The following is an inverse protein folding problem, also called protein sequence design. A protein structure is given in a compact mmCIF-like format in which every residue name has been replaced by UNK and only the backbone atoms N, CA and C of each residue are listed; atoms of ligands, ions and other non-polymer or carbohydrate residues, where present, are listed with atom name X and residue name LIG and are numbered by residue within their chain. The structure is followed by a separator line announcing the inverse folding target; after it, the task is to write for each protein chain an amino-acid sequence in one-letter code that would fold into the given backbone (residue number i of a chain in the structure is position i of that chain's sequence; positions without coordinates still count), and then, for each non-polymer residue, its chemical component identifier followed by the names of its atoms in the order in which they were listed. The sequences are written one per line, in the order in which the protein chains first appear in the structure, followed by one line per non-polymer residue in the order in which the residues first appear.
data_IF_389943622781
#
_entry.id   IF_389943622781
#
_cell.length_a   1.000
_cell.length_b   1.000
_cell.length_c   1.000
_cell.angle_alpha   90.00
_cell.angle_beta   90.00
_cell.angle_gamma   90.00
#
_symmetry.space_group_name_H-M   'P 1'
#
loop_
_entity.id
_entity.type
_entity.pdbx_description
1 polymer ?
#
# COMPACT_ATOMS: atom_id res chain seq x y z
N UNK A 1 -11.07 14.77 10.79
CA UNK A 1 -10.85 16.23 9.61
C UNK A 1 -11.11 16.39 8.48
N UNK A 2 -10.21 15.86 7.18
CA UNK A 2 -10.42 16.13 6.16
C UNK A 2 -12.57 15.90 5.76
N UNK A 3 -13.55 15.14 5.83
CA UNK A 3 -14.81 15.88 5.93
C UNK A 3 -15.48 16.69 5.83
N UNK A 4 -14.70 17.32 7.51
CA UNK A 4 -15.17 18.38 8.06
C UNK A 4 -14.84 19.49 7.56
N UNK A 5 -13.54 19.43 7.24
CA UNK A 5 -12.40 20.72 5.76
C UNK A 5 -13.55 20.46 4.61
N UNK A 6 -14.03 19.40 4.13
CA UNK A 6 -14.97 19.30 2.65
C UNK A 6 -16.17 20.15 3.19
N UNK A 7 -16.80 19.92 4.41
CA UNK A 7 -18.31 20.33 4.32
C UNK A 7 -18.14 21.67 5.12
N UNK A 8 -17.34 22.29 5.31
CA UNK A 8 -16.81 23.59 5.71
C UNK A 8 -16.89 24.59 4.16
N UNK A 9 -16.07 23.90 3.06
CA UNK A 9 -15.73 24.66 1.74
C UNK A 9 -16.90 24.49 1.27
N UNK A 10 -17.73 23.35 0.76
CA UNK A 10 -18.67 23.17 0.24
C UNK A 10 -20.29 24.21 1.01
N UNK A 11 -20.03 24.67 2.14
CA UNK A 11 -21.05 25.53 2.44
C UNK A 11 -20.17 27.08 2.19
N UNK A 12 -18.88 27.37 2.17
CA UNK A 12 -18.65 28.96 2.15
C UNK A 12 -18.75 29.02 0.52
N UNK A 13 -18.54 27.96 -0.60
CA UNK A 13 -18.42 28.03 -2.03
C UNK A 13 -20.35 27.91 -2.16
N UNK A 14 -21.03 28.05 -1.14
CA UNK A 14 -22.54 27.92 -1.38
C UNK A 14 -23.19 26.81 -2.23
N UNK A 15 -22.51 25.85 -2.11
CA UNK A 15 -22.61 24.19 -3.65
C UNK A 15 -23.44 23.72 -2.45
N UNK A 16 -23.59 23.55 -1.62
CA UNK A 16 -24.18 22.59 -0.63
C UNK A 16 -25.50 22.14 -1.35
N UNK A 17 -26.01 20.59 -1.30
CA UNK A 17 -27.45 20.72 -1.86
C UNK A 17 -27.49 19.44 -0.80
N UNK A 18 -28.89 18.89 -0.57
CA UNK A 18 -29.09 17.48 0.21
C UNK A 18 -28.84 16.76 -0.46
N UNK A 19 -29.11 16.42 -1.58
CA UNK A 19 -29.35 15.34 -2.66
C UNK A 19 -27.46 15.11 -2.78
N UNK A 20 -26.84 16.11 -2.63
CA UNK A 20 -24.69 16.00 -2.90
C UNK A 20 -24.65 15.16 -1.58
N UNK A 21 -25.07 15.66 -0.42
CA UNK A 21 -25.11 14.99 1.02
C UNK A 21 -25.48 13.91 0.64
N UNK A 22 -26.08 13.38 0.50
CA UNK A 22 -27.25 11.89 0.76
C UNK A 22 -26.01 10.72 0.05
N UNK A 23 -25.71 11.53 -1.64
CA UNK A 23 -25.41 10.64 -2.58
C UNK A 23 -23.26 10.34 -2.16
N UNK A 24 -23.02 10.79 -1.22
CA UNK A 24 -21.58 11.34 -0.60
C UNK A 24 -21.86 10.27 0.71
N UNK A 25 -22.74 10.01 1.34
CA UNK A 25 -22.83 9.23 2.28
C UNK A 25 -23.17 7.66 2.05
N UNK A 26 -23.73 7.87 0.73
CA UNK A 26 -23.92 6.87 0.36
C UNK A 26 -22.61 5.88 -0.35
N UNK A 27 -22.14 6.82 -1.12
CA UNK A 27 -20.63 6.06 -1.37
C UNK A 27 -19.97 5.56 -0.35
N UNK A 28 -19.82 6.80 0.64
CA UNK A 28 -19.08 6.27 1.68
C UNK A 28 -19.51 4.67 2.49
N UNK A 29 -20.88 4.73 2.68
CA UNK A 29 -21.08 3.66 3.23
C UNK A 29 -20.68 2.38 2.65
N UNK A 30 -20.90 2.50 0.89
CA UNK A 30 -20.43 1.07 0.44
C UNK A 30 -18.86 1.59 0.35
N UNK A 31 -18.06 2.04 -0.01
CA UNK A 31 -16.72 1.65 0.45
C UNK A 31 -16.27 1.41 1.44
N UNK A 32 -17.01 2.01 2.85
CA UNK A 32 -16.58 1.17 4.03
C UNK A 32 -17.21 -0.27 4.17
N UNK A 33 -18.08 -0.41 4.11
CA UNK A 33 -18.75 -2.24 3.75
C UNK A 33 -17.60 -2.86 3.56
N UNK A 34 -17.25 -1.85 1.67
CA UNK A 34 -16.21 -2.95 1.31
C UNK A 34 -15.06 -3.52 1.60
N UNK A 35 -14.12 -2.40 2.47
CA UNK A 35 -13.31 -2.13 3.41
C UNK A 35 -13.43 -3.46 4.57
N UNK A 36 -14.46 -3.43 5.26
CA UNK A 36 -14.65 -4.22 6.80
C UNK A 36 -15.41 -5.46 6.46
N UNK A 37 -15.66 -5.85 5.16
CA UNK A 37 -15.97 -7.29 4.39
C UNK A 37 -14.53 -7.54 4.00
N UNK A 38 -13.65 -7.03 3.57
CA UNK A 38 -12.38 -7.14 2.99
C UNK A 38 -11.46 -7.41 4.22
N UNK A 39 -11.38 -6.96 5.37
CA UNK A 39 -10.72 -6.76 6.77
C UNK A 39 -11.65 -8.10 6.90
N UNK A 40 -12.94 -8.26 6.73
CA UNK A 40 -12.78 -9.68 7.66
C UNK A 40 -12.72 -10.85 6.70
N UNK A 41 -12.50 -11.12 5.72
CA UNK A 41 -12.27 -12.20 4.89
C UNK A 41 -10.71 -12.56 5.39
N UNK A 42 -9.86 -11.06 4.71
CA UNK A 42 -8.79 -11.24 4.87
C UNK A 42 -7.62 -12.16 6.35
N UNK A 43 -8.79 -11.95 8.01
CA UNK A 43 -8.67 -11.98 8.82
C UNK A 43 -9.09 -13.90 8.72
N UNK A 44 -10.34 -14.20 8.08
CA UNK A 44 -10.34 -15.42 7.84
C UNK A 44 -9.54 -16.32 7.48
N UNK A 45 -9.07 -16.05 6.31
CA UNK A 45 -8.14 -16.14 5.35
C UNK A 45 -6.31 -16.37 6.13
N UNK A 46 -6.11 -15.30 6.82
CA UNK A 46 -5.02 -15.17 7.68
C UNK A 46 -5.23 -16.48 8.57
N UNK A 47 -6.39 -16.72 9.31
CA UNK A 47 -6.47 -17.89 10.30
C UNK A 47 -6.17 -19.05 9.44
N UNK A 48 -6.73 -19.36 8.40
CA UNK A 48 -6.89 -20.59 7.75
C UNK A 48 -4.90 -21.21 7.67
N UNK A 49 -4.58 -19.79 6.96
CA UNK A 49 -3.39 -20.11 6.77
C UNK A 49 -2.01 -20.24 7.82
N UNK A 50 -2.58 -19.54 9.14
CA UNK A 50 -1.91 -20.11 10.06
C UNK A 50 -2.12 -21.37 10.89
N UNK A 51 -3.25 -22.15 10.83
CA UNK A 51 -3.53 -22.69 11.14
C UNK A 51 -2.97 -24.78 10.16
N UNK A 52 -2.99 -24.16 9.28
CA UNK A 52 -2.11 -25.17 7.83
C UNK A 52 -1.05 -25.29 7.92
N UNK A 53 0.07 -24.07 9.06
CA UNK A 53 1.58 -23.80 9.27
C UNK A 53 1.96 -23.11 7.62
N UNK A 54 1.17 -22.74 6.72
CA UNK A 54 1.88 -22.08 6.07
C UNK A 54 2.94 -20.83 6.39
N UNK A 55 2.93 -20.39 7.46
CA UNK A 55 3.69 -18.79 7.47
C UNK A 55 5.10 -19.98 8.13
N UNK A 56 5.30 -21.27 8.95
CA UNK A 56 6.34 -21.69 9.14
C UNK A 56 6.95 -22.21 7.95
N UNK A 57 6.04 -22.89 6.99
CA UNK A 57 6.66 -23.43 5.77
C UNK A 57 7.63 -22.19 4.87
N UNK A 58 6.49 -21.13 5.14
CA UNK A 58 7.53 -20.00 4.10
C UNK A 58 8.80 -19.60 5.01
N UNK A 59 8.45 -19.37 5.77
CA UNK A 59 9.89 -19.49 7.03
C UNK A 59 10.84 -19.88 6.81
N UNK A 60 10.72 -21.27 6.96
CA UNK A 60 11.39 -22.34 6.50
C UNK A 60 12.24 -22.21 5.08
N UNK A 61 11.40 -22.12 4.41
CA UNK A 61 11.85 -21.96 2.74
C UNK A 61 12.60 -20.80 2.40
N UNK A 62 12.51 -19.72 3.31
CA UNK A 62 12.97 -18.58 3.24
C UNK A 62 14.70 -18.36 3.76
N UNK A 63 14.64 -19.00 4.91
CA UNK A 63 15.69 -19.30 5.73
C UNK A 63 16.55 -20.40 5.12
N UNK A 64 15.95 -21.05 4.33
CA UNK A 64 16.50 -22.12 3.95
C UNK A 64 17.57 -21.61 2.41
N UNK A 65 17.23 -20.75 2.08
CA UNK A 65 18.10 -19.70 0.94
C UNK A 65 19.02 -19.27 1.67
N UNK A 66 19.81 -19.31 2.92
CA UNK A 66 20.79 -18.43 3.33
C UNK A 66 21.33 -17.14 3.09
N UNK A 67 19.91 -16.53 2.81
CA UNK A 67 20.09 -14.70 2.39
C UNK A 67 20.19 -14.51 4.33
N UNK A 68 20.58 -13.38 4.03
CA UNK A 68 20.68 -12.33 5.16
C UNK A 68 19.11 -11.65 5.36
N UNK A 69 19.11 -10.49 6.48
CA UNK A 69 17.66 -9.88 6.57
C UNK A 69 17.56 -9.05 5.30
N UNK A 70 18.35 -8.55 4.99
CA UNK A 70 18.68 -7.37 3.64
C UNK A 70 17.38 -8.23 2.56
N UNK A 71 18.51 -9.36 2.29
CA UNK A 71 17.66 -10.30 1.33
C UNK A 71 16.41 -10.68 1.44
N UNK A 72 15.90 -11.39 2.49
CA UNK A 72 14.66 -11.19 2.86
C UNK A 72 13.89 -10.23 2.63
N UNK A 73 14.15 -8.91 3.12
CA UNK A 73 13.15 -7.81 2.44
C UNK A 73 13.31 -7.34 0.99
N UNK A 74 13.95 -7.86 0.29
CA UNK A 74 14.56 -8.09 -1.07
C UNK A 74 13.22 -8.42 -1.62
N UNK A 75 13.14 -9.77 -1.31
CA UNK A 75 12.57 -10.33 -1.69
C UNK A 75 10.57 -10.36 -1.42
N UNK A 76 10.66 -10.04 -0.49
CA UNK A 76 8.91 -9.05 0.07
C UNK A 76 9.19 -7.80 -0.56
N UNK A 77 9.82 -7.18 -1.23
CA UNK A 77 9.62 -6.20 -1.02
C UNK A 77 9.03 -6.45 -2.90
N UNK A 78 9.74 -7.27 -3.48
CA UNK A 78 9.71 -7.68 -5.41
C UNK A 78 8.21 -8.61 -4.87
N UNK A 79 8.21 -9.51 -3.77
CA UNK A 79 6.54 -10.00 -4.19
C UNK A 79 5.50 -8.98 -4.11
N UNK A 80 5.29 -7.73 -3.33
CA UNK A 80 4.87 -6.81 -3.18
C UNK A 80 4.84 -5.88 -4.17
N UNK A 81 6.17 -5.45 -5.32
CA UNK A 81 5.91 -4.79 -6.30
C UNK A 81 5.65 -5.98 -7.40
N UNK A 82 5.17 -6.90 -7.45
CA UNK A 82 4.56 -7.85 -8.56
C UNK A 82 3.57 -8.24 -8.17
N UNK A 83 2.98 -7.85 -7.14
CA UNK A 83 1.40 -8.51 -6.20
C UNK A 83 0.60 -6.54 -6.86
N UNK A 84 1.04 -6.08 -7.00
CA UNK A 84 0.89 -3.99 -6.94
C UNK A 84 0.05 -4.23 -8.07
N UNK A 85 0.68 -4.36 -9.07
CA UNK A 85 0.38 -4.74 -10.50
C UNK A 85 -1.34 -4.60 -10.74
N UNK A 86 -1.16 -6.29 -10.28
CA UNK A 86 -2.59 -7.36 -10.74
C UNK A 86 -3.80 -6.42 -9.73
N UNK A 87 -3.10 -6.27 -8.33
CA UNK A 87 -3.93 -6.21 -7.31
C UNK A 87 -3.62 -4.63 -6.77
N UNK A 88 -4.80 -4.06 -5.93
CA UNK A 88 -5.22 -3.03 -5.49
C UNK A 88 -3.66 -2.97 -4.39
N UNK A 89 -3.55 -1.68 -3.26
CA UNK A 89 -2.63 -2.20 -2.31
C UNK A 89 -3.39 -2.81 -1.21
N UNK A 90 -4.83 -2.40 -0.95
CA UNK A 90 -5.57 -2.98 0.24
C UNK A 90 -5.73 -4.46 0.39
N UNK A 91 -5.98 -5.50 -0.93
CA UNK A 91 -5.51 -7.07 -0.12
C UNK A 91 -4.06 -7.08 -0.27
N UNK A 92 -3.38 -6.14 -0.35
CA UNK A 92 -1.97 -6.60 -0.34
C UNK A 92 -1.53 -6.37 1.15
N UNK A 93 -1.84 -5.23 1.49
CA UNK A 93 -1.58 -4.65 3.02
C UNK A 93 -2.68 -5.97 4.08
N UNK A 94 -3.80 -6.53 3.62
CA UNK A 94 -4.92 -7.12 4.58
C UNK A 94 -4.64 -8.53 4.48
N UNK A 95 -3.93 -9.01 3.87
CA UNK A 95 -3.40 -10.68 3.10
C UNK A 95 -1.97 -10.41 3.14
N UNK A 96 -1.48 -10.14 2.25
CA UNK A 96 0.14 -10.67 1.73
C UNK A 96 1.24 -10.44 3.26
N UNK A 97 0.98 -9.15 3.86
CA UNK A 97 1.88 -8.62 5.34
C UNK A 97 1.10 -9.45 5.93
N UNK A 98 0.06 -9.72 6.79
CA UNK A 98 0.17 -10.91 8.14
C UNK A 98 0.75 -11.88 7.28
N UNK A 99 1.21 -12.87 6.41
CA UNK A 99 1.82 -14.08 5.84
C UNK A 99 2.96 -13.69 6.09
N UNK A 100 3.31 -12.40 5.78
CA UNK A 100 5.23 -12.51 5.87
C UNK A 100 5.64 -12.01 7.20
N UNK A 101 4.57 -11.16 7.96
CA UNK A 101 5.16 -10.79 9.25
C UNK A 101 5.93 -12.13 10.09
N UNK A 102 5.35 -12.95 10.26
CA UNK A 102 6.32 -13.66 11.08
C UNK A 102 7.62 -14.31 10.66
N UNK A 103 7.96 -13.78 8.99
CA UNK A 103 9.17 -14.21 8.50
C UNK A 103 10.03 -13.03 9.26
N UNK A 104 9.14 -12.16 8.77
CA UNK A 104 9.93 -10.36 9.03
C UNK A 104 10.51 -10.53 11.10
N UNK A 105 9.62 -11.13 11.83
CA UNK A 105 9.76 -11.35 13.11
C UNK A 105 10.95 -12.75 13.10
N UNK A 106 10.79 -13.37 12.51
CA UNK A 106 11.90 -14.52 12.48
C UNK A 106 13.52 -13.67 12.36
N UNK A 107 13.64 -13.05 11.57
CA UNK A 107 15.04 -11.90 11.08
C UNK A 107 15.04 -11.28 12.09
N UNK A 108 14.30 -10.97 12.84
CA UNK A 108 14.44 -9.58 13.96
C UNK A 108 14.43 -8.06 13.67
N UNK A 109 14.15 -8.03 11.96
CA UNK A 109 14.07 -7.13 10.91
C UNK A 109 13.22 -5.76 11.55
N UNK A 110 13.41 -4.90 12.20
CA UNK A 110 12.57 -3.64 13.01
C UNK A 110 11.22 -3.68 11.86
N UNK A 111 10.15 -3.55 12.47
CA UNK A 111 9.20 -3.52 12.14
C UNK A 111 8.58 -2.42 11.52
N UNK A 112 8.79 -0.99 12.37
CA UNK A 112 8.78 0.42 11.75
C UNK A 112 9.40 0.80 10.45
N UNK A 113 10.79 0.00 10.21
CA UNK A 113 11.76 0.28 9.07
C UNK A 113 10.64 -0.77 8.12
N UNK A 114 10.69 -1.81 7.90
CA UNK A 114 9.70 -3.01 7.26
C UNK A 114 8.28 -1.78 6.81
N UNK A 115 7.44 -1.90 7.72
CA UNK A 115 5.89 -1.08 7.53
C UNK A 115 6.55 0.11 6.64
N UNK A 116 7.37 0.93 6.45
CA UNK A 116 7.63 2.11 5.79
C UNK A 116 8.28 1.79 4.16
N UNK A 117 9.33 1.03 4.31
CA UNK A 117 9.33 -0.18 2.99
C UNK A 117 8.27 -0.65 2.34
N UNK A 118 7.21 -1.14 3.06
CA UNK A 118 6.36 -1.56 2.49
C UNK A 118 5.28 -0.54 1.78
N UNK A 119 5.04 0.67 2.64
CA UNK A 119 4.16 1.66 2.53
C UNK A 119 4.60 2.28 1.14
N UNK A 120 6.43 2.83 0.95
CA UNK A 120 6.48 3.23 -0.04
C UNK A 120 6.53 2.44 -1.72
N UNK A 121 6.99 1.01 -1.49
CA UNK A 121 6.76 0.01 -2.44
C UNK A 121 5.54 0.02 -2.95
N UNK A 122 4.21 0.01 -2.42
CA UNK A 122 2.58 -0.11 -2.50
C UNK A 122 2.69 1.18 -3.23
N UNK A 123 2.94 2.38 -3.38
CA UNK A 123 2.88 3.49 -3.80
C UNK A 123 2.86 3.23 -5.66
N UNK A 124 3.60 2.72 -5.74
CA UNK A 124 4.05 2.05 -6.95
C UNK A 124 2.92 1.26 -7.63
N UNK A 125 1.95 0.49 -6.99
CA UNK A 125 0.78 -0.08 -7.15
C UNK A 125 -0.27 1.54 -7.92
N UNK A 126 -0.13 2.05 -7.78
CA UNK A 126 -0.97 3.37 -8.34
C UNK A 126 -0.67 3.93 -9.52
N UNK A 127 0.68 3.19 -9.68
CA UNK A 127 1.51 4.05 -10.80
C UNK A 127 1.65 2.96 -12.00
N UNK A 128 1.38 1.71 -10.99
CA UNK A 128 1.50 0.49 -12.98
C UNK A 128 0.06 0.37 -13.27
N UNK A 129 0.48 0.16 -14.80
CA UNK A 129 -0.79 -0.63 -15.70
C UNK A 129 -1.08 -1.83 -15.28
N UNK A 130 -2.30 -3.01 -15.06
CA UNK A 130 -3.59 -1.98 -15.49
C UNK A 130 -4.40 -1.40 -14.61
N UNK A 131 -3.98 -1.17 -13.27
CA UNK A 131 -5.04 -0.27 -12.30
C UNK A 131 -4.50 0.90 -12.02
N UNK A 132 -2.93 1.17 -12.19
CA UNK A 132 -2.55 2.74 -12.08
C UNK A 132 -4.04 4.19 -12.48
N UNK A 133 -4.35 3.73 -10.70
CA UNK A 133 -5.46 4.85 -10.75
C UNK A 133 -5.22 5.93 -10.37
N UNK A 134 -4.08 6.84 -10.77
CA UNK A 134 -3.80 7.86 -10.35
C UNK A 134 -3.79 8.69 -12.35
N UNK A 135 -3.80 7.42 -13.15
CA UNK A 135 -3.72 7.62 -14.62
C UNK A 135 -5.21 8.23 -14.68
N UNK A 136 -6.11 7.44 -14.35
CA UNK A 136 -7.38 7.87 -14.56
C UNK A 136 -7.58 9.35 -13.98
N UNK A 137 -7.33 9.66 -12.92
CA UNK A 137 -7.59 10.61 -11.66
C UNK A 137 -7.00 11.92 -12.97
N UNK A 138 -5.98 11.58 -13.04
CA UNK A 138 -4.71 13.17 -14.26
C UNK A 138 -5.56 12.84 -15.54
N UNK A 139 -6.35 11.74 -15.91
CA UNK A 139 -7.01 12.07 -17.19
C UNK A 139 -8.21 13.05 -17.12
N UNK A 140 -8.93 12.59 -15.77
CA UNK A 140 -10.07 13.22 -15.37
C UNK A 140 -10.01 14.94 -15.38
N UNK A 141 -8.75 15.59 -15.06
CA UNK A 141 -7.91 16.83 -15.48
C UNK A 141 -7.64 17.17 -15.82
N UNK A 142 -7.14 16.33 -17.14
CA UNK A 142 -6.12 16.89 -18.33
C UNK A 142 -7.27 16.04 -19.41
N UNK A 143 -8.51 16.44 -19.64
CA UNK A 143 -9.42 15.22 -20.44
C UNK A 143 -8.21 15.10 -22.15
N UNK A 144 -7.64 16.54 -22.29
CA UNK A 144 -6.76 16.94 -23.99
C UNK A 144 -5.90 15.45 -24.02
N UNK A 145 -4.95 15.17 -22.77
CA UNK A 145 -3.79 14.03 -22.74
C UNK A 145 -4.10 13.07 -23.29
N UNK A 146 -3.28 12.14 -24.17
CA UNK A 146 -3.44 11.01 -24.50
C UNK A 146 -3.13 10.11 -23.21
N UNK A 147 -4.03 9.28 -22.78
CA UNK A 147 -3.64 8.16 -21.69
C UNK A 147 -2.26 7.30 -21.87
N UNK A 148 -2.01 6.91 -22.88
CA UNK A 148 -0.70 6.64 -23.65
C UNK A 148 0.31 6.94 -22.74
N UNK A 149 0.61 8.36 -23.15
CA UNK A 149 0.83 9.31 -22.78
C UNK A 149 1.29 9.62 -21.10
N UNK A 150 0.34 10.20 -20.69
CA UNK A 150 0.35 9.52 -18.99
C UNK A 150 0.61 8.49 -18.58
N UNK A 151 0.55 7.08 -18.85
CA UNK A 151 1.42 5.82 -18.81
C UNK A 151 2.67 6.11 -19.01
N UNK A 152 3.39 6.39 -19.93
CA UNK A 152 4.68 6.90 -19.98
C UNK A 152 5.01 7.41 -19.32
N UNK A 153 5.11 8.93 -19.10
CA UNK A 153 5.14 9.28 -17.57
C UNK A 153 5.53 8.70 -15.96
N UNK A 154 4.02 7.97 -15.80
CA UNK A 154 4.03 7.41 -14.31
C UNK A 154 4.97 6.31 -14.56
N UNK A 155 5.68 5.42 -15.88
CA UNK A 155 6.56 4.23 -15.66
C UNK A 155 7.51 5.19 -15.29
N UNK A 156 8.21 6.35 -15.54
CA UNK A 156 9.22 7.28 -15.27
C UNK A 156 9.23 7.64 -13.71
N UNK A 157 7.88 7.87 -13.10
CA UNK A 157 8.10 8.40 -11.64
C UNK A 157 8.10 6.93 -10.79
N UNK A 158 7.62 5.66 -11.27
CA UNK A 158 7.77 4.51 -11.10
C UNK A 158 9.32 3.56 -10.64
N UNK A 159 10.35 4.04 -11.57
CA UNK A 159 11.02 4.01 -11.58
C UNK A 159 11.94 4.92 -10.57
N UNK A 160 11.31 5.89 -10.36
CA UNK A 160 11.93 7.00 -9.25
C UNK A 160 11.32 6.73 -7.69
N UNK A 161 10.44 5.63 -7.91
CA UNK A 161 9.91 5.47 -6.51
C UNK A 161 10.32 4.14 -6.29
N UNK A 162 10.96 2.98 -7.52
CA UNK A 162 11.76 1.98 -6.61
C UNK A 162 12.80 2.70 -6.32
N UNK A 163 13.54 3.38 -6.90
CA UNK A 163 15.21 3.93 -6.58
C UNK A 163 14.78 4.53 -5.18
N UNK A 164 13.69 5.21 -5.05
CA UNK A 164 13.39 6.08 -3.18
C UNK A 164 13.58 4.10 -2.60
N UNK A 165 12.88 3.28 -2.69
CA UNK A 165 13.01 2.64 -1.72
C UNK A 165 13.65 1.72 -1.69
N UNK A 166 14.48 1.49 -2.61
CA UNK A 166 15.93 0.79 -2.32
C UNK A 166 17.13 2.00 -1.97
N UNK A 167 16.86 3.04 -1.92
CA UNK A 167 17.64 4.15 -1.11
C UNK A 167 17.09 3.90 0.57
N UNK A 168 16.28 3.60 0.23
CA UNK A 168 15.63 3.58 2.40
C UNK A 168 15.70 2.20 2.75
N UNK A 169 15.51 1.26 1.70
CA UNK A 169 16.27 -0.23 2.37
C UNK A 169 17.42 -0.05 2.65
N UNK A 170 18.33 0.79 1.81
CA UNK A 170 20.22 0.84 1.97
C UNK A 170 20.53 1.90 3.48
N UNK A 171 19.62 3.03 3.64
CA UNK A 171 19.71 3.90 4.33
C UNK A 171 18.40 3.79 5.74
N UNK A 172 18.32 2.86 6.36
CA UNK A 172 17.23 2.73 7.65
C UNK A 172 17.25 4.16 8.31
N UNK A 173 18.71 4.61 8.48
CA UNK A 173 18.31 5.89 9.20
C UNK A 173 17.58 7.14 8.70
N UNK A 174 17.10 7.04 7.70
CA UNK A 174 16.78 7.91 7.26
C UNK A 174 15.33 7.58 7.80
N UNK A 175 14.58 6.77 7.72
CA UNK A 175 13.39 6.04 8.06
C UNK A 175 13.40 6.16 9.74
N UNK A 176 13.89 5.70 10.47
CA UNK A 176 14.04 5.72 11.81
C UNK A 176 14.52 6.66 12.45
N UNK A 177 15.21 7.83 12.10
CA UNK A 177 15.26 8.87 12.83
C UNK A 177 14.17 9.43 13.29
N UNK A 178 13.16 10.22 13.02
CA UNK A 178 12.08 11.25 13.22
C UNK A 178 11.94 10.27 14.84
N UNK A 179 10.94 8.20 14.51
CA UNK A 179 11.06 7.63 15.51
C UNK A 179 11.58 7.60 16.73
N UNK A 180 12.91 8.33 16.50
CA UNK A 180 13.93 7.75 17.95
C UNK A 180 13.89 8.83 17.68
N UNK A 181 13.87 10.43 17.93
CA UNK A 181 13.48 11.94 18.29
C UNK A 181 12.55 12.04 19.32
N UNK A 182 10.99 11.40 18.58
CA UNK A 182 10.00 11.64 19.27
C UNK A 182 9.82 10.61 20.26
N UNK A 183 10.43 9.13 20.16
CA UNK A 183 10.30 8.00 21.53
C UNK A 183 11.08 8.93 22.37
N UNK A 184 12.23 9.96 22.66
CA UNK A 184 12.90 10.19 23.94
C UNK A 184 11.83 11.07 24.71
#
# INVERSE_FOLDING_TARGET
MGAFGAFILILAYRRFTWARFYKAGLQTLQVTGMVVFLVGASNFFGAVFTRLGTPTMITKALVGLGLGPTGIILIVLLLVFLLGWPLEWIPIVLIVIPIVLPVIQAFEINLVWFSILVAVCLQTAWLSPPVALASYWLKGVVPEWDLKDIYIGMLEFMVLQALGTLLLLFFPRIVLWLPSVLAR
#
